data_IF_817034831687
#
_entry.id   IF_817034831687
#
_cell.length_a   1.000
_cell.length_b   1.000
_cell.length_c   1.000
_cell.angle_alpha   90.00
_cell.angle_beta   90.00
_cell.angle_gamma   90.00
#
_symmetry.space_group_name_H-M   'P 1'
#
loop_
_entity.id
_entity.type
_entity.pdbx_description
1 polymer ?
#
# COMPACT_ATOMS: atom_id res chain seq x y z
N UNK A 1 17.88 13.54 -38.68
CA UNK A 1 18.33 12.85 -37.48
C UNK A 1 16.89 12.99 -36.68
N UNK A 2 16.88 11.45 -36.31
CA UNK A 2 15.70 10.66 -35.86
C UNK A 2 15.49 10.77 -34.36
N UNK A 3 15.15 11.46 -33.54
CA UNK A 3 14.82 11.68 -32.27
C UNK A 3 15.06 10.58 -31.26
N UNK A 4 14.64 9.67 -31.78
CA UNK A 4 14.70 8.06 -30.93
C UNK A 4 16.10 7.75 -30.32
N UNK A 5 16.87 8.18 -31.09
CA UNK A 5 18.59 7.48 -30.56
C UNK A 5 19.13 7.98 -29.10
N UNK A 6 18.90 9.93 -29.54
CA UNK A 6 19.07 10.26 -28.32
C UNK A 6 18.27 10.50 -26.69
N UNK A 7 17.36 9.70 -26.82
CA UNK A 7 16.50 9.40 -25.89
C UNK A 7 16.92 7.81 -25.68
N UNK A 8 17.57 7.41 -26.28
CA UNK A 8 17.89 5.51 -25.34
C UNK A 8 19.27 6.11 -24.70
N UNK A 9 20.10 6.79 -25.22
CA UNK A 9 21.22 6.80 -24.53
C UNK A 9 21.12 8.12 -23.44
N UNK A 10 20.61 8.86 -23.27
CA UNK A 10 20.35 10.17 -22.54
C UNK A 10 19.46 9.09 -20.88
N UNK A 11 18.63 8.18 -21.38
CA UNK A 11 17.96 7.29 -20.35
C UNK A 11 18.86 6.21 -19.68
N UNK A 12 19.63 5.63 -20.24
CA UNK A 12 20.41 5.06 -19.95
C UNK A 12 22.11 5.48 -18.74
N UNK A 13 22.19 6.68 -19.55
CA UNK A 13 23.39 7.52 -18.30
C UNK A 13 22.50 7.69 -17.16
N UNK A 14 21.18 8.76 -17.14
CA UNK A 14 20.11 8.68 -16.31
C UNK A 14 19.94 7.94 -15.46
N UNK A 15 19.96 6.53 -15.91
CA UNK A 15 19.21 5.14 -15.17
C UNK A 15 20.87 4.79 -14.00
N UNK A 16 21.88 4.98 -15.01
CA UNK A 16 23.46 4.14 -14.53
C UNK A 16 23.89 5.86 -12.84
N UNK A 17 23.33 6.81 -13.57
CA UNK A 17 23.92 7.99 -12.75
C UNK A 17 22.82 8.07 -11.28
N UNK A 18 21.26 7.46 -11.43
CA UNK A 18 20.66 7.97 -10.78
C UNK A 18 20.88 6.13 -9.92
N UNK A 19 21.12 5.08 -10.07
CA UNK A 19 21.46 3.73 -9.66
C UNK A 19 22.89 4.08 -8.50
N UNK A 20 23.87 4.51 -9.16
CA UNK A 20 24.95 4.83 -8.02
C UNK A 20 24.38 6.02 -7.12
N UNK A 21 23.67 7.08 -7.53
CA UNK A 21 23.10 8.05 -6.12
C UNK A 21 22.06 7.52 -5.26
N UNK A 22 21.58 6.37 -5.88
CA UNK A 22 20.59 5.53 -5.03
C UNK A 22 21.24 4.49 -3.95
N UNK A 23 22.12 4.14 -4.67
CA UNK A 23 22.93 2.86 -3.90
C UNK A 23 24.34 3.43 -2.56
N UNK A 24 24.67 4.98 -3.34
CA UNK A 24 25.23 5.76 -2.03
C UNK A 24 24.55 5.74 -1.26
N UNK A 25 23.27 6.45 -1.61
CA UNK A 25 22.14 7.14 -0.49
C UNK A 25 21.51 6.17 0.80
N UNK A 26 21.41 4.90 -0.16
CA UNK A 26 21.13 3.67 0.62
C UNK A 26 22.00 3.36 1.96
N UNK A 27 23.32 3.15 1.04
CA UNK A 27 24.19 2.94 2.17
C UNK A 27 24.66 3.75 2.75
N UNK A 28 24.31 4.98 3.02
CA UNK A 28 24.17 6.01 4.33
C UNK A 28 23.22 5.95 5.27
N UNK A 29 21.89 5.78 4.55
CA UNK A 29 20.75 5.03 5.51
C UNK A 29 21.01 3.74 5.80
N UNK A 30 21.08 2.92 5.76
CA UNK A 30 21.93 1.69 6.88
C UNK A 30 22.62 2.35 7.51
N UNK A 31 23.66 2.80 7.18
CA UNK A 31 24.79 3.12 8.67
C UNK A 31 24.59 4.43 9.50
N UNK A 32 23.12 5.30 9.12
CA UNK A 32 22.43 5.69 9.92
C UNK A 32 21.30 5.20 11.22
N UNK A 33 20.44 3.99 10.41
CA UNK A 33 19.60 2.99 11.12
C UNK A 33 20.16 2.24 12.27
N UNK A 34 21.51 1.75 11.89
CA UNK A 34 22.52 0.92 13.07
C UNK A 34 23.04 2.02 14.00
N UNK A 35 22.88 3.69 14.15
CA UNK A 35 23.24 4.47 15.11
C UNK A 35 21.65 4.58 16.08
N UNK A 36 21.38 4.22 17.30
CA UNK A 36 20.53 4.68 18.23
C UNK A 36 20.39 6.34 18.92
N UNK A 37 19.53 6.96 18.63
CA UNK A 37 19.64 8.50 19.14
C UNK A 37 20.02 8.14 20.89
N UNK A 38 20.41 8.28 21.43
CA UNK A 38 20.62 8.55 23.21
C UNK A 38 19.23 9.83 23.58
N UNK A 39 18.85 8.90 24.17
CA UNK A 39 17.44 9.76 24.48
C UNK A 39 17.87 11.25 25.65
N UNK A 40 17.36 12.53 24.84
CA UNK A 40 17.94 13.53 26.31
C UNK A 40 16.77 13.50 26.99
N UNK A 41 16.72 13.67 28.43
CA UNK A 41 15.63 13.88 28.93
C UNK A 41 15.37 15.50 28.64
N UNK A 42 14.11 15.68 28.85
CA UNK A 42 13.63 17.12 29.17
C UNK A 42 12.95 17.23 30.37
N UNK A 43 13.04 17.58 31.27
CA UNK A 43 12.46 18.03 32.49
C UNK A 43 11.36 18.63 32.60
N UNK A 44 10.25 18.56 32.84
CA UNK A 44 8.75 19.37 33.22
C UNK A 44 9.24 19.92 34.51
N UNK A 45 8.05 21.35 34.05
CA UNK A 45 8.54 21.93 35.45
C UNK A 45 6.49 22.18 35.43
N UNK A 46 6.02 22.27 36.26
CA UNK A 46 4.85 21.93 36.47
C UNK A 46 4.32 23.53 36.72
N UNK A 47 2.82 23.47 36.07
CA UNK A 47 1.88 24.33 37.20
C UNK A 47 0.79 24.03 36.29
N UNK A 48 -0.32 23.56 37.24
CA UNK A 48 -1.85 22.80 36.60
C UNK A 48 -2.55 24.32 37.16
N UNK A 49 -3.83 25.10 35.99
CA UNK A 49 -4.83 25.36 36.47
C UNK A 49 -6.29 24.64 35.21
N UNK A 50 -7.19 25.02 36.18
CA UNK A 50 -8.46 24.64 35.93
C UNK A 50 -9.38 24.20 35.22
N UNK A 51 -9.93 23.08 34.92
CA UNK A 51 -11.01 22.35 34.43
C UNK A 51 -12.14 23.32 34.47
N UNK A 52 -12.35 23.77 32.99
CA UNK A 52 -14.10 24.01 33.26
C UNK A 52 -14.95 23.29 32.46
N UNK A 53 -16.26 23.75 32.77
CA UNK A 53 -17.26 23.04 33.32
C UNK A 53 -17.87 22.15 32.32
N UNK A 54 -17.65 20.85 31.28
CA UNK A 54 -18.53 20.05 30.25
C UNK A 54 -18.66 19.05 31.27
N UNK A 55 -20.17 18.45 31.66
CA UNK A 55 -19.66 16.89 32.34
C UNK A 55 -19.72 16.20 31.40
N UNK A 56 -18.79 15.93 30.52
CA UNK A 56 -18.21 14.98 29.83
C UNK A 56 -16.93 14.24 30.29
N UNK A 57 -17.05 12.85 30.92
CA UNK A 57 -16.38 11.83 31.34
C UNK A 57 -15.18 11.80 30.33
N UNK A 58 -15.14 12.19 28.84
CA UNK A 58 -14.64 11.85 27.59
C UNK A 58 -13.79 12.47 27.07
N UNK A 59 -12.58 12.48 26.46
CA UNK A 59 -11.62 13.49 25.90
C UNK A 59 -11.75 13.02 24.49
N UNK A 60 -12.03 11.88 24.02
CA UNK A 60 -11.82 11.68 22.88
C UNK A 60 -12.72 10.51 22.66
N UNK A 61 -13.53 10.95 21.24
CA UNK A 61 -14.66 9.98 20.63
C UNK A 61 -13.96 9.25 19.53
N UNK A 62 -14.26 8.11 19.37
CA UNK A 62 -13.69 7.81 17.72
C UNK A 62 -15.04 6.72 17.29
N UNK A 63 -15.24 6.90 16.42
CA UNK A 63 -16.44 6.86 15.56
C UNK A 63 -15.91 5.29 14.71
N UNK A 64 -16.51 3.89 15.04
CA UNK A 64 -16.01 3.21 14.34
C UNK A 64 -14.97 2.52 15.47
N UNK A 65 -14.60 0.87 14.97
CA UNK A 65 -14.27 0.05 16.33
C UNK A 65 -13.29 -1.02 15.33
N UNK A 66 -13.10 -0.91 13.99
CA UNK A 66 -12.77 -1.69 13.07
C UNK A 66 -10.86 -1.63 13.37
N UNK A 67 -9.63 -1.83 12.75
CA UNK A 67 -8.44 -2.08 13.13
C UNK A 67 -7.77 -0.62 13.41
N UNK A 68 -7.96 0.37 12.66
CA UNK A 68 -7.60 1.68 12.85
C UNK A 68 -8.18 2.60 14.40
N UNK A 69 -9.59 2.15 14.49
CA UNK A 69 -10.24 2.84 15.60
C UNK A 69 -10.12 1.93 16.91
N UNK A 70 -9.63 0.96 16.64
CA UNK A 70 -9.56 0.07 18.33
C UNK A 70 -7.83 -0.08 18.39
N UNK A 71 -6.93 0.02 17.20
CA UNK A 71 -5.67 0.68 17.91
C UNK A 71 -5.51 1.57 18.46
N UNK A 72 -6.14 2.75 17.98
CA UNK A 72 -6.54 4.48 18.26
C UNK A 72 -6.54 4.03 19.72
N UNK A 73 -7.92 3.74 19.96
CA UNK A 73 -8.59 3.50 21.46
C UNK A 73 -7.50 3.44 22.37
N UNK A 74 -6.83 1.70 21.89
CA UNK A 74 -5.96 1.85 23.05
C UNK A 74 -4.81 2.44 23.11
N UNK A 75 -4.07 3.03 21.89
CA UNK A 75 -3.11 3.85 21.67
C UNK A 75 -3.49 5.09 22.98
N UNK A 76 -4.21 5.82 22.36
CA UNK A 76 -4.82 7.27 23.26
C UNK A 76 -5.17 6.62 24.83
N UNK A 77 -5.58 5.66 24.97
CA UNK A 77 -5.86 5.22 26.75
C UNK A 77 -4.37 4.88 27.27
N UNK A 78 -3.69 4.15 26.90
CA UNK A 78 -2.07 4.20 27.18
C UNK A 78 -1.73 5.61 27.63
N UNK A 79 -1.94 6.54 26.97
CA UNK A 79 -1.54 7.83 27.02
C UNK A 79 -2.18 8.66 27.66
N UNK A 80 -3.49 8.19 28.29
CA UNK A 80 -3.78 8.52 29.60
C UNK A 80 -5.01 9.27 29.28
N UNK A 81 -5.55 8.74 28.17
CA UNK A 81 -6.87 10.09 27.51
C UNK A 81 -8.15 9.38 28.02
N UNK A 82 -9.29 9.63 27.71
CA UNK A 82 -10.59 8.91 28.19
C UNK A 82 -11.11 9.10 26.62
N UNK A 83 -11.33 7.58 26.24
CA UNK A 83 -11.81 7.41 25.46
C UNK A 83 -12.90 6.56 25.17
N UNK A 84 -14.26 7.34 24.49
CA UNK A 84 -15.55 6.60 24.11
C UNK A 84 -15.41 6.33 22.71
N UNK A 85 -15.75 4.66 22.45
CA UNK A 85 -15.72 4.39 20.86
C UNK A 85 -16.89 3.71 20.61
N UNK A 86 -17.81 3.96 19.31
CA UNK A 86 -19.08 3.88 19.19
C UNK A 86 -18.58 3.05 17.64
N UNK A 87 -19.18 2.08 18.14
CA UNK A 87 -19.14 1.08 17.07
C UNK A 87 -20.72 0.25 16.38
N UNK A 88 -21.01 0.40 15.27
CA UNK A 88 -21.64 -0.13 14.74
C UNK A 88 -22.71 -1.54 15.37
N UNK A 89 -21.52 -2.75 15.01
CA UNK A 89 -21.80 -3.90 15.06
C UNK A 89 -20.64 -4.48 16.19
N UNK A 90 -20.16 -4.92 17.16
CA UNK A 90 -19.25 -5.30 17.71
C UNK A 90 -19.59 -7.31 17.94
N UNK A 91 -20.09 -7.55 16.94
CA UNK A 91 -20.04 -9.30 16.51
C UNK A 91 -18.76 -9.26 15.68
N UNK A 92 -18.56 -10.75 15.84
CA UNK A 92 -16.96 -10.80 15.09
C UNK A 92 -17.59 -10.56 13.05
N UNK A 93 -16.74 -10.15 12.26
CA UNK A 93 -17.10 -9.24 11.23
C UNK A 93 -16.57 -10.68 10.46
N UNK A 94 -17.53 -11.12 9.71
CA UNK A 94 -17.59 -11.87 8.53
C UNK A 94 -17.00 -11.12 7.13
N UNK A 95 -15.64 -11.40 7.13
CA UNK A 95 -15.24 -10.20 5.59
C UNK A 95 -14.53 -10.83 5.35
N UNK A 96 -13.76 -10.91 3.86
CA UNK A 96 -12.66 -11.27 3.26
C UNK A 96 -12.17 -10.38 2.86
N UNK A 97 -12.01 -8.77 3.61
CA UNK A 97 -10.87 -7.60 3.38
C UNK A 97 -10.18 -7.91 4.57
N UNK A 98 -8.93 -7.58 4.52
CA UNK A 98 -8.21 -7.26 5.41
C UNK A 98 -7.43 -8.70 6.04
N UNK A 99 -7.75 -9.25 5.51
CA UNK A 99 -7.20 -10.96 5.92
C UNK A 99 -5.66 -10.87 6.07
N UNK A 100 -4.67 -10.28 5.31
CA UNK A 100 -2.97 -10.04 5.13
C UNK A 100 -2.47 -8.98 5.74
N UNK A 101 -2.15 -8.58 6.82
CA UNK A 101 -0.72 -7.86 7.08
C UNK A 101 0.14 -7.82 6.83
N UNK A 102 0.69 -6.80 5.71
CA UNK A 102 2.27 -6.60 5.24
C UNK A 102 3.37 -6.31 6.76
N UNK A 103 4.31 -6.68 6.36
CA UNK A 103 5.21 -7.06 7.31
C UNK A 103 5.39 -5.15 8.47
N UNK A 104 5.50 -3.72 6.84
CA UNK A 104 5.30 -2.65 7.73
C UNK A 104 4.17 -2.30 8.82
N UNK A 105 3.23 -3.15 8.72
CA UNK A 105 1.79 -2.94 9.01
C UNK A 105 2.42 -3.94 10.99
N UNK A 106 2.81 -5.28 10.78
CA UNK A 106 3.21 -5.53 11.90
C UNK A 106 4.29 -4.93 12.40
N UNK A 107 5.20 -4.54 12.30
CA UNK A 107 5.87 -3.61 12.88
C UNK A 107 5.57 -2.60 13.61
N UNK A 108 4.56 -1.95 12.97
CA UNK A 108 3.35 -0.75 13.79
C UNK A 108 2.42 -1.11 14.37
N UNK A 109 1.60 -2.20 14.35
CA UNK A 109 0.93 -2.88 15.47
C UNK A 109 2.11 -3.26 16.54
N UNK A 110 3.33 -3.46 16.63
CA UNK A 110 4.27 -3.86 17.57
C UNK A 110 4.74 -2.63 18.41
N UNK A 111 5.07 -1.81 17.46
CA UNK A 111 4.97 0.21 17.73
C UNK A 111 4.05 0.38 18.61
N UNK A 112 2.53 0.03 18.44
CA UNK A 112 1.59 0.15 19.37
C UNK A 112 1.20 -0.52 20.59
N UNK A 113 2.29 -1.79 21.04
CA UNK A 113 1.98 -2.77 21.49
C UNK A 113 0.85 -3.98 21.57
N UNK A 114 0.48 -4.24 20.71
CA UNK A 114 -0.57 -4.45 20.19
C UNK A 114 -0.26 -6.03 19.03
N UNK A 115 0.82 -6.04 19.15
CA UNK A 115 1.61 -7.52 18.09
C UNK A 115 0.96 -8.87 18.83
N UNK A 116 0.69 -8.99 19.96
CA UNK A 116 0.02 -10.27 20.43
C UNK A 116 -1.88 -10.33 20.22
N UNK A 117 -2.48 -9.40 19.42
CA UNK A 117 -3.52 -9.54 18.57
C UNK A 117 -3.28 -10.49 17.57
N UNK A 118 -2.83 -10.53 17.02
CA UNK A 118 -2.10 -11.71 15.97
C UNK A 118 -2.10 -13.03 16.76
N UNK A 119 -1.75 -13.55 18.06
CA UNK A 119 -1.09 -14.58 18.86
C UNK A 119 -2.30 -15.48 19.24
N UNK A 120 -3.12 -16.69 18.84
CA UNK A 120 -3.95 -17.62 19.44
C UNK A 120 -5.80 -17.30 18.42
N UNK A 121 -5.11 -17.13 17.26
CA UNK A 121 -5.87 -16.82 16.18
C UNK A 121 -5.32 -17.65 14.94
N UNK A 122 -4.60 -18.45 14.99
CA UNK A 122 -4.26 -19.35 14.28
C UNK A 122 -3.99 -18.14 12.67
N UNK A 123 -3.03 -17.46 13.10
CA UNK A 123 -2.61 -16.41 12.33
C UNK A 123 -1.44 -17.17 11.75
N UNK A 124 -1.35 -16.96 10.48
CA UNK A 124 -0.21 -17.71 9.38
C UNK A 124 1.13 -16.35 9.42
N UNK A 125 2.08 -17.04 9.65
CA UNK A 125 3.69 -16.34 9.08
C UNK A 125 4.26 -16.19 8.09
N UNK A 126 4.03 -15.40 7.39
CA UNK A 126 4.51 -15.06 6.15
C UNK A 126 5.84 -14.38 5.48
N UNK A 127 7.15 -15.23 5.03
CA UNK A 127 8.24 -14.26 5.07
C UNK A 127 8.70 -14.03 3.70
N UNK A 128 7.94 -14.70 2.64
CA UNK A 128 8.21 -14.44 1.09
C UNK A 128 6.91 -14.43 0.35
N UNK A 129 6.77 -14.05 -0.84
CA UNK A 129 6.06 -14.32 -2.25
C UNK A 129 6.92 -15.14 -2.29
N UNK A 130 5.79 -15.99 -3.64
CA UNK A 130 7.07 -16.28 -4.73
C UNK A 130 6.12 -15.47 -6.00
N UNK A 131 6.28 -15.01 -6.93
CA UNK A 131 5.40 -14.53 -7.68
C UNK A 131 6.08 -15.92 -9.37
N UNK A 132 4.45 -15.79 -9.63
CA UNK A 132 4.65 -17.06 -10.65
C UNK A 132 4.02 -16.68 -11.75
N UNK A 133 4.89 -16.57 -12.97
CA UNK A 133 4.17 -16.42 -14.03
C UNK A 133 3.52 -17.88 -14.59
N UNK A 134 2.98 -17.08 -16.27
CA UNK A 134 1.81 -18.26 -16.82
C UNK A 134 2.38 -19.38 -17.40
N UNK A 135 4.10 -19.21 -17.57
CA UNK A 135 5.29 -20.33 -18.13
C UNK A 135 5.16 -21.49 -17.40
N UNK A 136 5.65 -21.07 -15.99
CA UNK A 136 5.67 -21.92 -14.98
C UNK A 136 6.68 -21.33 -14.12
N UNK A 137 7.48 -20.35 -14.76
CA UNK A 137 8.57 -20.08 -13.86
C UNK A 137 8.11 -19.11 -12.46
N UNK A 138 9.26 -19.36 -11.84
CA UNK A 138 9.12 -18.82 -10.45
C UNK A 138 10.33 -17.74 -10.27
N UNK A 139 9.65 -16.60 -9.53
CA UNK A 139 10.94 -16.19 -8.80
C UNK A 139 10.33 -15.81 -7.36
N UNK A 140 11.79 -15.96 -6.47
CA UNK A 140 11.40 -15.72 -4.96
C UNK A 140 11.41 -14.21 -4.40
N UNK A 141 10.76 -13.50 -3.49
CA UNK A 141 10.72 -12.06 -3.25
C UNK A 141 10.10 -12.01 -1.96
N UNK A 142 11.17 -12.14 -1.17
CA UNK A 142 11.77 -11.69 0.14
C UNK A 142 11.38 -10.30 0.93
N UNK A 143 10.70 -10.51 2.28
CA UNK A 143 11.02 -9.57 2.80
C UNK A 143 12.13 -8.92 3.01
N UNK A 144 12.71 -7.67 3.43
CA UNK A 144 13.73 -7.68 3.95
C UNK A 144 13.89 -7.60 4.96
N UNK A 145 15.24 -7.62 5.60
CA UNK A 145 15.80 -7.41 7.01
C UNK A 145 15.18 -8.82 7.69
N UNK A 146 14.63 -9.68 7.02
CA UNK A 146 13.89 -11.00 7.75
C UNK A 146 12.40 -10.45 8.53
N UNK A 147 11.81 -9.35 8.04
CA UNK A 147 10.42 -9.82 8.25
C UNK A 147 9.88 -10.35 8.12
N UNK A 148 8.04 -10.02 8.35
CA UNK A 148 7.39 -10.78 8.16
C UNK A 148 6.30 -10.32 8.03
N UNK A 149 5.33 -10.76 7.42
CA UNK A 149 3.70 -10.59 7.18
C UNK A 149 2.71 -11.54 8.18
N UNK A 150 1.60 -11.41 8.08
CA UNK A 150 0.72 -12.38 8.92
C UNK A 150 -0.23 -12.50 7.98
N UNK A 151 -0.84 -13.59 7.73
CA UNK A 151 -2.18 -13.73 7.02
C UNK A 151 -3.44 -14.61 8.06
N UNK A 152 -4.12 -14.13 8.18
CA UNK A 152 -5.64 -14.05 9.43
C UNK A 152 -7.15 -14.25 8.70
N UNK A 153 -7.83 -14.79 9.62
CA UNK A 153 -9.24 -14.34 9.32
C UNK A 153 -9.44 -13.09 10.29
N UNK A 154 -9.99 -11.97 9.21
CA UNK A 154 -10.23 -10.67 9.70
C UNK A 154 -11.04 -10.09 10.86
N UNK A 155 -11.81 -11.29 11.04
CA UNK A 155 -12.81 -11.04 12.09
C UNK A 155 -12.02 -11.54 13.30
N UNK A 156 -11.43 -12.25 13.61
CA UNK A 156 -10.99 -12.96 14.66
C UNK A 156 -9.88 -12.09 15.13
N UNK A 157 -9.27 -11.04 14.24
CA UNK A 157 -8.36 -10.26 14.88
C UNK A 157 -8.73 -8.63 15.28
N UNK A 158 -9.53 -8.32 14.71
CA UNK A 158 -10.68 -6.80 14.91
C UNK A 158 -11.05 -7.40 16.49
N UNK A 159 -11.41 -8.51 16.33
CA UNK A 159 -12.24 -8.68 17.91
C UNK A 159 -10.70 -8.80 19.09
N UNK A 160 -9.83 -9.64 18.69
CA UNK A 160 -8.91 -9.38 19.59
C UNK A 160 -8.36 -7.78 19.80
N UNK A 161 -7.95 -7.02 19.20
CA UNK A 161 -8.17 -5.51 19.35
C UNK A 161 -8.88 -4.66 19.82
N UNK A 162 -10.53 -4.87 19.55
CA UNK A 162 -11.40 -4.63 20.32
C UNK A 162 -11.24 -5.04 21.83
N UNK A 163 -11.07 -6.32 22.12
CA UNK A 163 -10.97 -7.21 23.46
C UNK A 163 -9.79 -6.30 24.31
N UNK A 164 -8.33 -5.77 23.22
CA UNK A 164 -7.53 -5.72 24.25
C UNK A 164 -7.44 -3.90 24.22
N UNK A 165 -8.39 -3.15 23.71
CA UNK A 165 -8.36 -1.71 23.98
C UNK A 165 -9.57 -1.65 24.95
N UNK A 166 -10.70 -2.40 24.91
CA UNK A 166 -11.41 -2.63 26.50
C UNK A 166 -10.88 -3.22 27.35
N UNK A 167 -10.20 -3.56 27.57
CA UNK A 167 -9.17 -3.81 29.11
C UNK A 167 -8.52 -3.00 29.33
N UNK A 168 -8.57 -1.62 29.01
CA UNK A 168 -8.56 -0.08 29.52
C UNK A 168 -9.79 0.05 30.36
N UNK A 169 -9.45 0.92 31.77
CA UNK A 169 -10.75 1.01 32.24
C UNK A 169 -11.23 2.65 32.11
N UNK A 170 -9.93 3.01 30.67
CA UNK A 170 -10.20 4.74 30.34
C UNK A 170 -11.04 4.43 28.91
N UNK A 171 -11.08 3.33 28.82
CA UNK A 171 -12.04 3.16 27.57
C UNK A 171 -13.16 2.69 27.92
N UNK A 172 -14.08 3.16 27.13
CA UNK A 172 -15.73 2.94 27.10
C UNK A 172 -15.94 2.34 25.47
N UNK A 173 -16.48 1.43 25.37
CA UNK A 173 -16.42 0.77 23.74
C UNK A 173 -17.82 0.29 24.18
N UNK A 174 -18.71 1.15 23.19
CA UNK A 174 -20.17 0.73 23.06
C UNK A 174 -20.85 0.40 21.24
N UNK A 175 -21.58 -0.10 21.67
CA UNK A 175 -22.40 -0.74 20.18
C UNK A 175 -23.18 0.40 19.84
N UNK A 176 -22.85 0.77 18.91
CA UNK A 176 -23.96 1.99 18.52
C UNK A 176 -23.48 2.10 17.05
N UNK A 177 -25.02 3.38 16.59
CA UNK A 177 -24.72 3.20 14.81
C UNK A 177 -24.71 4.97 14.78
N UNK A 178 -23.34 6.02 14.74
CA UNK A 178 -23.42 6.87 14.46
C UNK A 178 -24.15 7.86 13.75
N UNK A 179 -25.16 8.49 13.75
CA UNK A 179 -25.88 9.11 12.42
C UNK A 179 -25.37 10.59 12.27
N UNK A 180 -24.96 11.31 13.10
CA UNK A 180 -24.32 12.94 12.52
C UNK A 180 -23.24 12.99 13.48
N UNK A 181 -22.67 14.03 12.98
CA UNK A 181 -21.55 14.77 13.91
C UNK A 181 -22.23 16.42 14.22
N UNK A 182 -22.04 16.63 15.72
CA UNK A 182 -22.72 18.05 16.65
C UNK A 182 -21.93 19.00 15.95
N UNK A 183 -22.27 19.68 15.60
CA UNK A 183 -20.95 20.78 15.28
C UNK A 183 -22.10 22.34 16.23
N UNK A 184 -21.19 23.03 16.67
CA UNK A 184 -21.44 24.53 17.11
C UNK A 184 -20.36 25.35 16.91
N UNK A 185 -20.77 26.53 16.11
CA UNK A 185 -19.86 27.50 15.74
C UNK A 185 -18.72 26.96 15.04
N UNK A 186 -18.93 26.21 14.26
CA UNK A 186 -17.69 25.61 13.44
C UNK A 186 -17.10 24.91 13.58
N UNK A 187 -17.06 24.46 14.67
CA UNK A 187 -16.44 23.58 15.25
C UNK A 187 -17.13 22.09 16.23
N UNK A 188 -17.02 21.01 15.46
CA UNK A 188 -17.26 19.34 15.70
C UNK A 188 -17.16 19.52 17.57
N UNK A 189 -18.53 19.08 17.93
CA UNK A 189 -18.20 18.95 19.54
C UNK A 189 -19.25 17.86 19.90
N UNK A 190 -19.00 16.40 19.27
CA UNK A 190 -19.96 15.47 19.72
C UNK A 190 -20.12 14.44 18.38
N UNK A 191 -21.08 13.36 18.60
CA UNK A 191 -21.86 12.78 17.95
C UNK A 191 -23.43 12.25 18.32
N UNK A 192 -23.97 12.50 17.75
CA UNK A 192 -25.46 12.02 17.72
C UNK A 192 -25.18 10.17 17.27
N UNK A 193 -26.08 9.27 17.78
CA UNK A 193 -25.75 8.18 17.75
C UNK A 193 -27.07 7.35 18.37
N UNK A 194 -27.18 6.40 17.24
CA UNK A 194 -28.60 5.41 18.45
C UNK A 194 -28.31 3.94 18.63
N UNK A 195 -28.26 3.71 19.61
CA UNK A 195 -28.01 2.83 20.15
C UNK A 195 -28.39 1.15 19.99
N UNK A 196 -28.11 -0.04 20.54
CA UNK A 196 -28.85 -1.29 19.60
C UNK A 196 -29.98 -0.94 20.51
N UNK A 197 -30.72 -0.80 21.25
CA UNK A 197 -32.22 -0.87 22.15
C UNK A 197 -32.93 0.32 21.00
N UNK A 198 -32.07 0.95 19.82
CA UNK A 198 -32.97 2.14 19.07
C UNK A 198 -33.02 3.96 19.56
N UNK A 199 -32.47 3.68 20.85
CA UNK A 199 -32.28 5.00 21.54
C UNK A 199 -31.28 5.97 21.47
N UNK A 200 -31.96 7.46 20.95
CA UNK A 200 -30.71 8.03 20.29
C UNK A 200 -29.97 9.15 21.19
N UNK A 201 -29.06 9.25 21.13
CA UNK A 201 -28.10 9.47 22.57
C UNK A 201 -27.35 10.56 21.79
N UNK A 202 -26.92 11.50 22.89
CA UNK A 202 -25.99 12.36 22.33
C UNK A 202 -24.20 11.98 23.14
N UNK A 203 -22.93 12.06 23.04
CA UNK A 203 -21.96 12.06 23.02
C UNK A 203 -21.21 13.32 23.10
N UNK A 204 -20.26 13.92 23.74
CA UNK A 204 -19.22 14.79 23.66
C UNK A 204 -18.14 15.08 24.26
N UNK A 205 -17.03 15.35 23.23
CA UNK A 205 -15.52 15.38 23.77
C UNK A 205 -14.79 16.03 22.75
N UNK A 206 -13.86 16.35 22.99
CA UNK A 206 -13.13 17.80 22.82
C UNK A 206 -12.47 17.59 21.08
N UNK A 207 -12.23 15.93 20.84
CA UNK A 207 -11.83 15.82 19.49
C UNK A 207 -12.52 14.41 19.06
N UNK A 208 -13.28 14.42 18.03
CA UNK A 208 -14.10 13.31 17.56
C UNK A 208 -13.03 12.50 16.28
N UNK A 209 -12.51 11.51 16.15
CA UNK A 209 -11.74 10.48 14.99
C UNK A 209 -12.82 9.76 14.53
N UNK A 210 -12.67 9.64 13.40
CA UNK A 210 -13.84 8.80 12.44
C UNK A 210 -12.74 7.74 11.83
N UNK A 211 -12.70 6.48 12.00
CA UNK A 211 -12.66 5.47 11.45
C UNK A 211 -13.53 4.58 10.84
N UNK A 212 -14.70 4.59 10.60
CA UNK A 212 -16.02 3.57 10.10
C UNK A 212 -15.61 3.27 8.79
N UNK A 213 -14.58 4.08 7.98
CA UNK A 213 -14.09 3.29 6.75
C UNK A 213 -15.34 3.77 5.87
N UNK A 214 -15.28 2.32 5.23
CA UNK A 214 -16.05 2.66 3.50
C UNK A 214 -17.26 3.18 3.38
N UNK A 215 -18.05 3.84 4.21
CA UNK A 215 -19.52 3.70 3.82
C UNK A 215 -19.81 5.65 3.93
N UNK A 216 -18.95 6.32 4.56
CA UNK A 216 -18.75 7.80 4.26
C UNK A 216 -19.07 9.02 3.55
N UNK A 217 -18.41 8.41 2.23
CA UNK A 217 -17.78 9.42 1.18
C UNK A 217 -18.46 8.80 -0.23
N UNK A 218 -19.09 9.95 -0.72
CA UNK A 218 -19.89 10.04 -2.19
C UNK A 218 -18.71 9.59 -3.26
N UNK A 219 -17.29 10.26 -2.97
CA UNK A 219 -16.08 10.30 -3.74
C UNK A 219 -15.60 8.75 -4.43
N UNK A 220 -16.55 7.50 -3.62
CA UNK A 220 -16.05 6.10 -3.68
C UNK A 220 -16.00 5.85 -5.09
N UNK A 221 -14.80 5.36 -5.93
CA UNK A 221 -14.64 5.42 -6.74
C UNK A 221 -14.72 3.71 -7.26
N UNK A 222 -14.60 2.51 -7.65
CA UNK A 222 -15.30 0.84 -7.71
C UNK A 222 -14.83 0.72 -8.46
N UNK A 223 -13.07 0.69 -9.44
CA UNK A 223 -12.79 0.46 -10.84
C UNK A 223 -12.71 -1.08 -10.64
N UNK A 224 -12.51 -1.95 -9.83
CA UNK A 224 -12.59 -3.56 -10.07
C UNK A 224 -13.37 -4.17 -8.44
N UNK A 225 -13.49 -5.69 -8.83
CA UNK A 225 -14.32 -6.60 -7.95
C UNK A 225 -13.51 -7.52 -8.47
N UNK A 226 -12.44 -7.92 -6.74
CA UNK A 226 -11.85 -9.00 -6.37
C UNK A 226 -13.43 -9.95 -6.32
N UNK A 227 -12.88 -11.57 -6.55
CA UNK A 227 -13.35 -12.87 -6.09
C UNK A 227 -12.70 -13.76 -5.29
N UNK A 228 -13.15 -13.84 -4.22
CA UNK A 228 -12.18 -14.04 -2.73
C UNK A 228 -12.74 -15.81 -2.65
N UNK A 229 -11.55 -16.98 -2.34
CA UNK A 229 -12.10 -17.80 -2.68
C UNK A 229 -11.38 -18.67 -1.45
N UNK A 230 -12.10 -19.49 -0.50
CA UNK A 230 -11.10 -20.22 0.37
C UNK A 230 -10.60 -21.68 -0.22
N UNK A 231 -9.82 -21.97 0.55
CA UNK A 231 -9.35 -23.28 -0.05
C UNK A 231 -9.16 -24.40 1.22
N UNK A 232 -9.82 -25.15 1.65
CA UNK A 232 -9.80 -25.86 2.79
C UNK A 232 -8.58 -27.11 2.50
N UNK A 233 -8.08 -27.60 3.43
CA UNK A 233 -7.37 -28.77 3.85
C UNK A 233 -6.35 -29.25 2.33
N UNK A 234 -5.93 -27.78 2.03
CA UNK A 234 -4.78 -27.13 0.70
C UNK A 234 -3.44 -27.15 1.33
N UNK A 235 -2.22 -27.90 0.85
CA UNK A 235 -1.48 -27.11 1.30
C UNK A 235 -0.59 -26.48 -0.19
N UNK A 236 -0.23 -25.35 0.43
CA UNK A 236 0.57 -24.55 -1.10
C UNK A 236 2.52 -24.93 -0.88
N UNK A 237 2.47 -25.39 -2.33
CA UNK A 237 3.85 -26.08 -2.15
C UNK A 237 4.62 -25.37 -1.40
N UNK A 238 5.25 -24.31 -1.28
CA UNK A 238 6.09 -23.90 -0.22
C UNK A 238 5.18 -23.20 0.96
N UNK A 239 5.71 -24.02 2.58
CA UNK A 239 5.26 -23.35 3.71
C UNK A 239 5.70 -21.92 3.75
N UNK A 240 4.76 -20.96 4.84
CA UNK A 240 5.22 -19.34 4.81
C UNK A 240 5.34 -18.59 3.81
N UNK A 241 5.06 -18.95 2.56
CA UNK A 241 4.77 -18.17 1.08
C UNK A 241 3.65 -17.59 1.15
N UNK A 242 3.32 -16.87 0.83
CA UNK A 242 2.14 -15.93 0.00
C UNK A 242 2.72 -15.81 -1.73
N UNK A 243 1.69 -15.92 -2.93
CA UNK A 243 1.92 -16.24 -3.81
C UNK A 243 1.16 -15.13 -4.91
N UNK A 244 2.07 -14.48 -5.90
CA UNK A 244 1.88 -13.57 -6.54
C UNK A 244 1.56 -13.90 -7.99
N UNK A 245 0.09 -14.72 -8.32
CA UNK A 245 0.14 -15.24 -9.45
C UNK A 245 0.02 -14.52 -11.06
N UNK A 246 1.20 -13.92 -11.60
CA UNK A 246 1.18 -13.34 -12.97
C UNK A 246 0.50 -14.10 -14.43
N UNK A 247 -0.82 -14.20 -14.68
CA UNK A 247 -0.95 -14.91 -15.32
C UNK A 247 -2.12 -13.42 -16.40
N UNK A 248 -2.68 -14.12 -17.06
CA UNK A 248 -3.96 -12.91 -17.58
C UNK A 248 -4.31 -11.94 -16.99
N UNK A 249 -4.84 -12.22 -15.37
CA UNK A 249 -4.96 -11.39 -14.72
C UNK A 249 -3.98 -11.53 -13.46
N UNK A 250 -3.78 -10.39 -12.12
CA UNK A 250 -3.33 -11.03 -11.28
C UNK A 250 -4.15 -11.44 -10.26
N UNK A 251 -3.70 -12.84 -8.89
CA UNK A 251 -3.86 -13.28 -8.49
C UNK A 251 -3.51 -13.57 -7.22
N UNK A 252 -3.89 -13.41 -5.78
CA UNK A 252 -2.90 -13.55 -4.36
C UNK A 252 -3.32 -14.53 -3.60
N UNK A 253 -2.45 -15.30 -3.18
CA UNK A 253 -2.87 -16.76 -2.63
C UNK A 253 -2.26 -16.47 -1.68
N UNK A 254 -2.75 -16.42 -0.46
CA UNK A 254 -1.84 -16.67 1.24
C UNK A 254 -2.65 -17.43 2.17
N UNK A 255 -2.18 -18.01 3.22
CA UNK A 255 -2.36 -18.80 4.42
C UNK A 255 -3.18 -17.91 5.27
N UNK A 256 -4.50 -18.03 5.38
CA UNK A 256 -5.21 -17.34 6.65
C UNK A 256 -5.49 -18.11 8.09
N UNK A 257 -5.35 -19.76 7.67
CA UNK A 257 -5.32 -20.21 8.81
C UNK A 257 -4.38 -21.49 8.77
N UNK A 258 -4.38 -22.51 9.90
CA UNK A 258 -3.57 -23.91 9.74
C UNK A 258 -4.10 -24.78 9.02
N UNK A 259 -5.53 -24.83 8.13
CA UNK A 259 -6.34 -25.28 7.59
C UNK A 259 -7.11 -24.50 5.96
N UNK A 260 -6.63 -23.19 6.06
CA UNK A 260 -7.79 -22.44 5.41
C UNK A 260 -6.32 -21.44 4.26
N UNK A 261 -6.35 -22.08 2.94
CA UNK A 261 -5.86 -20.78 2.15
C UNK A 261 -6.84 -19.60 1.20
N UNK A 262 -6.36 -18.43 1.48
CA UNK A 262 -7.26 -17.47 0.56
C UNK A 262 -6.33 -16.94 -0.76
N UNK A 263 -7.67 -17.21 -1.75
CA UNK A 263 -6.98 -17.00 -3.15
C UNK A 263 -8.49 -15.90 -3.51
N UNK A 264 -7.46 -14.55 -3.94
CA UNK A 264 -8.12 -13.35 -4.38
C UNK A 264 -7.87 -13.31 -5.77
N UNK A 265 -8.45 -13.48 -6.66
CA UNK A 265 -8.84 -12.90 -8.15
C UNK A 265 -9.37 -12.27 -8.81
N UNK A 266 -8.80 -11.03 -9.34
CA UNK A 266 -9.12 -9.43 -9.91
C UNK A 266 -9.68 -9.93 -11.19
N UNK A 267 -11.27 -9.65 -11.10
CA UNK A 267 -12.04 -10.13 -12.39
C UNK A 267 -12.33 -11.34 -12.35
N UNK A 268 -13.67 -11.32 -12.48
CA UNK A 268 -14.30 -13.10 -12.52
C UNK A 268 -14.16 -13.63 -13.93
N UNK A 269 -14.34 -12.64 -14.77
CA UNK A 269 -14.47 -13.04 -16.75
C UNK A 269 -13.41 -14.54 -16.93
N UNK A 270 -12.30 -13.91 -16.57
CA UNK A 270 -11.42 -15.17 -16.82
C UNK A 270 -11.23 -16.68 -16.21
N UNK A 271 -11.94 -16.64 -15.01
CA UNK A 271 -12.07 -17.39 -13.59
C UNK A 271 -12.94 -18.71 -14.02
N UNK A 272 -13.97 -18.40 -15.09
CA UNK A 272 -14.79 -19.57 -15.74
C UNK A 272 -13.79 -20.86 -16.58
N UNK A 273 -12.57 -20.32 -17.08
CA UNK A 273 -11.63 -21.20 -17.86
C UNK A 273 -10.71 -21.74 -17.44
N UNK A 274 -10.20 -21.64 -16.18
CA UNK A 274 -9.12 -21.77 -15.61
C UNK A 274 -9.40 -23.06 -14.57
N UNK A 275 -10.83 -23.27 -14.16
CA UNK A 275 -11.11 -24.27 -13.04
C UNK A 275 -11.54 -25.71 -13.74
N UNK A 276 -11.65 -26.23 -14.85
CA UNK A 276 -11.99 -27.44 -14.64
C UNK A 276 -11.53 -28.44 -13.92
N UNK A 277 -11.88 -29.09 -12.66
CA UNK A 277 -11.83 -30.35 -12.12
C UNK A 277 -12.65 -29.94 -10.52
N UNK A 278 -13.59 -30.87 -10.14
CA UNK A 278 -14.21 -31.42 -9.02
C UNK A 278 -13.07 -31.59 -8.19
N UNK A 279 -13.48 -29.83 -7.17
CA UNK A 279 -13.03 -29.89 -5.97
C UNK A 279 -14.43 -29.56 -4.99
N UNK A 280 -14.13 -29.96 -3.32
CA UNK A 280 -15.32 -30.88 -2.86
C UNK A 280 -16.13 -29.18 -2.04
N UNK A 281 -15.15 -28.26 -1.15
CA UNK A 281 -16.17 -27.40 -0.53
C UNK A 281 -15.02 -25.85 -1.16
N UNK A 282 -16.16 -24.94 -1.55
CA UNK A 282 -15.66 -23.96 -1.94
C UNK A 282 -16.56 -23.01 -2.02
N UNK A 283 -16.32 -21.67 -0.59
CA UNK A 283 -17.21 -20.29 -0.30
C UNK A 283 -16.80 -19.23 -1.17
N UNK A 284 -17.68 -19.08 -2.06
CA UNK A 284 -17.35 -17.83 -2.95
C UNK A 284 -17.89 -16.67 -2.23
N UNK A 285 -16.93 -15.37 -1.92
CA UNK A 285 -17.14 -14.28 -1.91
C UNK A 285 -16.64 -13.04 -2.84
N UNK A 286 -17.57 -12.61 -2.92
CA UNK A 286 -17.33 -10.94 -3.64
C UNK A 286 -16.87 -9.76 -3.00
N UNK A 287 -15.87 -9.31 -3.48
CA UNK A 287 -15.22 -7.96 -2.97
C UNK A 287 -15.18 -6.89 -3.72
N UNK A 288 -15.51 -5.52 -3.51
CA UNK A 288 -15.60 -4.65 -4.30
C UNK A 288 -14.00 -4.11 -3.92
N UNK A 289 -13.59 -3.61 -4.71
CA UNK A 289 -12.31 -3.18 -4.62
C UNK A 289 -12.72 -1.40 -5.15
N UNK A 290 -12.03 -0.70 -3.84
CA UNK A 290 -12.70 0.68 -4.30
C UNK A 290 -11.26 1.79 -3.95
N UNK A 291 -11.11 3.04 -4.51
CA UNK A 291 -10.60 3.46 -4.31
C UNK A 291 -10.95 4.83 -4.33
N UNK A 292 -9.97 5.75 -3.13
CA UNK A 292 -10.32 6.84 -2.98
C UNK A 292 -9.55 7.99 -2.08
N UNK A 293 -8.97 8.83 -3.07
CA UNK A 293 -7.78 10.30 -3.22
C UNK A 293 -8.09 10.54 -1.05
N UNK A 294 -7.24 10.52 -0.73
CA UNK A 294 -6.98 11.13 0.41
C UNK A 294 -7.49 12.86 0.41
N UNK A 295 -8.98 13.27 0.72
CA UNK A 295 -9.45 14.36 1.25
C UNK A 295 -9.76 14.46 2.64
N UNK A 296 -8.63 15.24 3.68
CA UNK A 296 -9.25 15.98 4.80
C UNK A 296 -9.13 17.37 4.49
N UNK A 297 -10.44 17.88 4.50
CA UNK A 297 -10.32 19.56 5.31
C UNK A 297 -10.45 19.50 6.61
N UNK A 298 -9.18 20.15 6.93
CA UNK A 298 -9.24 20.73 8.37
C UNK A 298 -10.41 21.13 8.64
N UNK A 299 -11.07 20.83 9.77
CA UNK A 299 -12.37 20.12 10.66
C UNK A 299 -12.08 20.81 11.62
N UNK A 300 -12.03 21.93 12.59
CA UNK A 300 -12.00 21.98 14.12
C UNK A 300 -12.91 20.83 14.76
N UNK A 301 -12.41 20.30 15.52
CA UNK A 301 -12.65 19.26 16.83
C UNK A 301 -13.21 17.66 16.30
N UNK A 302 -12.90 17.56 15.14
CA UNK A 302 -13.11 16.39 13.97
C UNK A 302 -11.63 15.87 13.24
N UNK A 303 -11.28 14.85 13.24
CA UNK A 303 -10.32 14.37 12.09
C UNK A 303 -10.70 13.10 11.51
N UNK A 304 -10.22 12.93 10.16
CA UNK A 304 -10.90 11.10 9.28
C UNK A 304 -9.29 10.19 9.75
N UNK A 305 -9.35 9.09 9.86
CA UNK A 305 -8.02 8.42 9.77
C UNK A 305 -8.40 7.02 9.22
N UNK A 306 -7.77 6.20 8.54
CA UNK A 306 -7.72 5.30 7.83
C UNK A 306 -9.01 5.09 6.27
N UNK A 307 -9.55 4.13 6.23
CA UNK A 307 -10.57 4.16 4.89
C UNK A 307 -11.28 4.97 4.77
N UNK A 308 -11.91 5.78 6.16
CA UNK A 308 -12.54 6.72 5.67
C UNK A 308 -11.82 8.23 5.25
N UNK A 309 -10.40 8.64 5.29
CA UNK A 309 -9.59 9.34 5.03
C UNK A 309 -9.49 8.96 3.47
N UNK A 310 -8.69 7.88 3.52
CA UNK A 310 -8.07 7.51 2.24
C UNK A 310 -8.01 6.09 1.80
N UNK A 311 -8.56 5.82 0.43
CA UNK A 311 -8.66 4.39 0.06
C UNK A 311 -7.55 3.81 -1.09
N UNK A 312 -7.22 2.62 -0.95
CA UNK A 312 -6.34 2.57 -2.38
C UNK A 312 -6.79 0.89 -2.66
N UNK A 313 -6.53 0.17 -4.11
CA UNK A 313 -7.07 -0.80 -4.84
C UNK A 313 -5.99 -1.62 -3.75
N UNK A 314 -6.83 -2.96 -3.69
CA UNK A 314 -5.97 -4.41 -2.60
C UNK A 314 -5.32 -5.12 -2.34
N UNK A 315 -4.94 -4.84 -4.23
CA UNK A 315 -3.61 -5.85 -4.21
C UNK A 315 -2.75 -5.71 -4.03
N UNK A 316 -1.94 -4.78 -3.19
CA UNK A 316 -1.00 -4.47 -2.19
C UNK A 316 -0.89 -5.00 -1.06
N UNK A 317 -2.23 -5.08 -0.48
CA UNK A 317 -2.45 -5.63 1.05
C UNK A 317 -1.95 -4.50 1.80
N UNK A 318 -2.03 -3.44 1.32
CA UNK A 318 -1.38 -2.11 2.33
C UNK A 318 -2.24 -1.39 3.34
N UNK A 319 -3.78 -1.51 3.25
CA UNK A 319 -4.97 -0.98 3.25
C UNK A 319 -4.24 -0.50 4.93
N UNK A 320 -4.18 -2.11 5.58
CA UNK A 320 -4.14 -1.76 7.23
C UNK A 320 -2.55 -1.18 7.81
N UNK A 321 -1.70 -1.08 6.32
CA UNK A 321 -0.38 -0.82 6.91
C UNK A 321 -0.61 0.55 7.12
N UNK A 322 -1.15 1.09 6.02
CA UNK A 322 -1.23 2.79 6.02
C UNK A 322 -2.28 3.17 7.37
N UNK A 323 -3.18 2.19 7.67
CA UNK A 323 -4.08 2.56 8.56
C UNK A 323 -3.51 2.57 9.75
N UNK A 324 -2.71 1.47 10.49
CA UNK A 324 -1.93 1.39 11.45
C UNK A 324 -0.41 2.20 11.64
N UNK A 325 -0.10 3.08 10.30
CA UNK A 325 1.18 3.92 10.38
C UNK A 325 0.37 5.30 11.00
N UNK A 326 -0.91 5.69 10.16
CA UNK A 326 -1.52 6.70 10.56
C UNK A 326 -2.10 6.75 12.15
N UNK A 327 -2.44 5.89 12.93
CA UNK A 327 -2.53 5.40 14.25
C UNK A 327 -1.09 6.04 14.40
N UNK A 328 0.03 5.41 14.46
CA UNK A 328 1.26 5.95 14.95
C UNK A 328 1.76 7.07 15.07
N UNK A 329 1.07 7.63 13.87
CA UNK A 329 1.77 9.36 13.62
C UNK A 329 0.32 10.33 14.56
N UNK A 330 -0.70 10.06 14.36
CA UNK A 330 -1.61 10.60 15.21
C UNK A 330 -1.34 10.35 16.73
N UNK A 331 -1.25 9.43 16.98
CA UNK A 331 -1.01 9.04 18.49
C UNK A 331 0.20 10.38 18.93
N UNK A 332 1.35 9.81 18.28
CA UNK A 332 2.64 10.41 18.51
C UNK A 332 2.75 11.98 18.58
N UNK A 333 1.60 12.60 17.75
CA UNK A 333 1.07 14.16 17.18
C UNK A 333 0.39 14.53 18.46
N UNK A 334 -0.65 13.56 19.18
CA UNK A 334 -1.82 13.84 20.07
C UNK A 334 -0.60 13.99 21.74
N UNK A 335 0.22 12.87 21.63
CA UNK A 335 0.84 12.60 22.41
C UNK A 335 1.76 13.69 24.18
N UNK A 336 2.41 14.83 23.26
CA UNK A 336 2.68 16.25 23.70
C UNK A 336 1.62 16.88 24.33
N UNK A 337 0.74 16.81 23.78
CA UNK A 337 -0.93 17.94 24.30
C UNK A 337 -1.45 17.33 25.50
N UNK A 338 -1.45 18.38 26.30
CA UNK A 338 -2.25 17.79 27.52
C UNK A 338 -3.56 18.72 28.02
N UNK A 339 -3.90 19.05 26.62
CA UNK A 339 -5.69 19.82 26.36
C UNK A 339 -6.09 19.61 25.05
N UNK A 340 -7.10 19.32 24.87
CA UNK A 340 -7.68 18.74 23.55
C UNK A 340 -8.83 20.15 23.41
N UNK A 341 -8.87 20.86 24.51
CA UNK A 341 -10.05 21.83 24.50
C UNK A 341 -10.16 22.99 23.49
N UNK A 342 -8.86 23.26 22.71
CA UNK A 342 -8.49 24.54 21.97
C UNK A 342 -8.80 23.52 20.72
N UNK A 343 -10.26 23.40 19.52
CA UNK A 343 -9.96 22.56 18.45
C UNK A 343 -9.52 23.39 17.20
N UNK A 344 -9.50 24.72 17.46
CA UNK A 344 -8.57 25.40 16.29
C UNK A 344 -7.26 25.32 16.04
N UNK A 345 -6.87 25.29 17.27
CA UNK A 345 -5.05 25.10 17.74
C UNK A 345 -5.11 23.53 17.25
N UNK A 346 -5.57 22.20 17.56
CA UNK A 346 -5.43 21.08 17.49
C UNK A 346 -4.98 20.83 16.13
N UNK A 347 -6.65 21.59 15.40
CA UNK A 347 -6.62 21.46 14.05
C UNK A 347 -5.40 21.47 13.02
N UNK A 348 -4.61 23.50 13.26
CA UNK A 348 -4.28 23.49 12.69
C UNK A 348 -2.66 23.05 13.20
N UNK A 349 -2.38 22.13 13.94
CA UNK A 349 -1.24 21.43 14.56
C UNK A 349 -1.38 20.19 13.82
N UNK A 350 -2.61 19.43 14.09
CA UNK A 350 -3.01 18.19 12.76
C UNK A 350 -2.67 18.56 11.38
N UNK A 351 -2.65 19.54 10.98
CA UNK A 351 -2.10 19.57 9.40
C UNK A 351 -1.00 18.92 9.12
N UNK A 352 0.11 18.78 10.30
CA UNK A 352 1.19 18.00 10.17
C UNK A 352 1.32 16.64 9.38
N UNK A 353 -0.22 16.32 9.80
CA UNK A 353 0.04 14.89 9.59
C UNK A 353 -0.32 14.44 8.28
N UNK A 354 -0.55 15.60 7.32
CA UNK A 354 -0.88 15.25 5.88
C UNK A 354 0.35 15.07 5.61
N UNK A 355 1.29 16.24 6.02
CA UNK A 355 3.04 16.41 5.04
C UNK A 355 3.53 14.54 5.72
N UNK A 356 3.18 14.36 6.88
CA UNK A 356 3.98 13.42 7.97
C UNK A 356 3.71 11.89 7.20
N UNK A 357 2.54 11.72 7.36
CA UNK A 357 2.02 10.43 6.20
C UNK A 357 2.64 10.44 4.65
N UNK A 358 2.84 11.48 4.17
CA UNK A 358 2.28 11.58 2.45
C UNK A 358 3.56 10.58 2.04
N UNK A 359 4.69 10.26 2.55
CA UNK A 359 5.46 9.14 1.79
C UNK A 359 5.04 8.12 2.04
N UNK A 360 4.82 7.56 3.01
CA UNK A 360 3.82 5.96 3.51
C UNK A 360 2.86 6.32 2.77
N UNK A 361 2.00 6.98 2.33
CA UNK A 361 0.42 6.51 1.89
C UNK A 361 0.63 6.52 0.45
N UNK A 362 1.66 7.70 -0.16
CA UNK A 362 1.83 8.01 -1.30
C UNK A 362 2.62 6.37 -2.10
N UNK A 363 3.83 5.88 -1.39
CA UNK A 363 4.32 4.93 -2.33
C UNK A 363 3.13 3.63 -1.87
N UNK A 364 2.72 3.33 -1.13
CA UNK A 364 1.88 2.84 -1.36
C UNK A 364 0.63 2.51 -1.90
N UNK A 365 0.34 3.94 -2.56
CA UNK A 365 -1.28 4.20 -3.34
C UNK A 365 -0.59 3.80 -4.73
N UNK A 366 0.63 4.40 -5.26
CA UNK A 366 1.28 5.07 -6.74
C UNK A 366 1.43 3.13 -7.10
N UNK A 367 2.27 1.95 -5.77
CA UNK A 367 2.44 1.13 -6.64
C UNK A 367 1.08 0.30 -6.62
N UNK A 368 -0.07 0.39 -5.65
CA UNK A 368 -0.99 -0.40 -5.59
C UNK A 368 -1.65 0.07 -7.55
N UNK A 369 -2.28 1.72 -7.62
CA UNK A 369 -2.65 1.87 -9.16
C UNK A 369 -2.22 1.40 -9.98
N UNK A 370 -0.76 1.26 -9.77
CA UNK A 370 0.54 1.43 -10.97
C UNK A 370 -0.19 -0.09 -11.03
N UNK A 371 0.04 -1.00 -10.48
CA UNK A 371 -0.19 -2.58 -10.43
C UNK A 371 -1.12 -3.19 -10.99
N UNK A 372 -2.19 -2.16 -10.07
CA UNK A 372 -3.96 -2.75 -10.73
C UNK A 372 -3.96 -2.14 -11.95
N UNK A 373 -3.48 -1.52 -12.58
CA UNK A 373 -3.60 -1.06 -14.36
C UNK A 373 -2.33 -1.76 -15.09
N UNK A 374 -1.36 -1.97 -14.90
CA UNK A 374 -0.29 -3.07 -15.67
C UNK A 374 -1.17 -4.71 -15.72
N UNK A 375 -2.01 -5.19 -14.36
CA UNK A 375 -2.54 -6.55 -14.99
C UNK A 375 -3.94 -6.35 -14.86
N UNK A 376 -4.79 -5.19 -14.92
CA UNK A 376 -5.43 -5.21 -15.31
C UNK A 376 -6.61 -5.07 -16.84
N UNK A 377 -5.32 -4.31 -17.41
CA UNK A 377 -5.64 -4.47 -18.93
C UNK A 377 -5.81 -6.13 -19.82
N UNK A 378 -6.20 -5.87 -20.37
CA UNK A 378 -6.40 -7.31 -21.90
C UNK A 378 -5.20 -7.10 -22.38
N UNK A 379 -4.88 -8.46 -22.43
CA UNK A 379 -3.43 -9.20 -23.42
C UNK A 379 -3.55 -8.80 -24.80
N UNK A 380 -4.58 -7.86 -25.32
CA UNK A 380 -4.89 -7.71 -26.57
C UNK A 380 -3.54 -6.56 -27.12
N UNK A 381 -3.53 -5.21 -25.74
CA UNK A 381 -2.20 -4.56 -25.77
C UNK A 381 -0.68 -4.82 -26.11
N UNK A 382 -0.04 -4.95 -26.71
CA UNK A 382 1.22 -5.72 -26.97
C UNK A 382 2.00 -4.90 -25.59
N UNK A 383 1.60 -3.54 -25.79
CA UNK A 383 2.91 -2.82 -24.69
C UNK A 383 2.23 -3.15 -23.24
N UNK A 384 1.21 -3.35 -22.92
CA UNK A 384 0.48 -3.82 -21.82
C UNK A 384 1.14 -5.41 -21.44
N UNK A 385 1.21 -6.26 -22.19
CA UNK A 385 1.92 -7.55 -22.11
C UNK A 385 3.07 -8.01 -21.99
N UNK A 386 4.13 -6.33 -22.68
CA UNK A 386 5.26 -6.68 -22.39
C UNK A 386 5.39 -5.81 -21.22
N UNK A 387 4.86 -5.12 -20.67
CA UNK A 387 4.84 -4.43 -19.04
C UNK A 387 4.55 -5.27 -18.29
N UNK A 388 3.99 -6.60 -18.08
CA UNK A 388 3.82 -7.62 -17.80
C UNK A 388 4.94 -8.68 -17.11
N UNK A 389 5.36 -8.86 -18.48
CA UNK A 389 6.37 -9.68 -18.57
C UNK A 389 8.10 -8.96 -17.94
N UNK A 390 8.23 -7.50 -18.29
CA UNK A 390 8.89 -6.60 -18.07
C UNK A 390 8.88 -6.47 -16.28
N UNK A 391 7.62 -6.47 -15.69
CA UNK A 391 7.99 -6.80 -14.45
C UNK A 391 7.79 -8.17 -13.60
N UNK A 392 7.24 -9.34 -14.44
CA UNK A 392 8.33 -10.34 -13.55
C UNK A 392 9.37 -10.39 -13.75
N UNK A 393 9.65 -10.21 -14.96
CA UNK A 393 11.46 -10.43 -14.93
C UNK A 393 12.03 -9.61 -14.19
N UNK A 394 11.63 -7.96 -13.78
CA UNK A 394 12.90 -7.37 -12.94
C UNK A 394 12.23 -7.71 -11.04
N UNK A 395 11.68 -8.77 -11.05
CA UNK A 395 11.26 -8.99 -9.55
C UNK A 395 11.94 -10.39 -9.55
N UNK A 396 12.15 -11.23 -10.77
CA UNK A 396 12.83 -12.12 -10.49
C UNK A 396 14.42 -12.04 -10.21
N UNK A 397 15.04 -10.24 -11.01
CA UNK A 397 16.27 -10.03 -10.65
C UNK A 397 16.79 -10.59 -9.02
N UNK A 398 16.03 -10.68 -8.24
CA UNK A 398 16.34 -10.51 -6.92
C UNK A 398 17.11 -9.08 -6.10
N UNK A 399 17.22 -9.03 -5.34
CA UNK A 399 18.13 -8.08 -4.47
C UNK A 399 17.28 -6.89 -4.65
N UNK A 400 18.37 -5.38 -4.96
CA UNK A 400 17.67 -4.02 -5.21
C UNK A 400 15.95 -4.08 -5.65
N UNK A 401 16.27 -5.07 -6.81
CA UNK A 401 15.10 -4.96 -7.91
C UNK A 401 13.67 -5.75 -6.98
N UNK A 402 14.11 -6.50 -6.34
CA UNK A 402 12.84 -7.13 -5.46
C UNK A 402 12.79 -6.62 -4.15
N UNK A 403 13.65 -6.37 -3.73
CA UNK A 403 13.95 -6.52 -1.85
C UNK A 403 12.68 -4.79 -2.13
N UNK A 404 13.69 -4.00 -3.13
CA UNK A 404 13.41 -2.09 -2.60
C UNK A 404 11.91 -2.05 -2.91
N UNK A 405 11.17 -3.00 -3.81
CA UNK A 405 9.64 -3.04 -3.92
C UNK A 405 8.80 -3.80 -3.27
N UNK A 406 9.44 -4.59 -2.72
CA UNK A 406 9.02 -4.98 -1.27
C UNK A 406 9.32 -3.81 0.20
N UNK A 407 10.19 -3.71 0.10
CA UNK A 407 10.49 -2.18 1.03
C UNK A 407 9.04 -1.65 0.83
N UNK A 408 8.99 -0.95 -0.62
CA UNK A 408 7.65 0.38 -0.83
C UNK A 408 6.09 -0.98 -0.54
N UNK A 409 6.15 -1.74 -1.15
CA UNK A 409 5.04 -2.23 -0.79
C UNK A 409 4.43 -2.25 0.38
N UNK A 410 5.75 -3.38 1.16
CA UNK A 410 5.07 -3.36 2.45
C UNK A 410 5.09 -2.55 3.65
N UNK A 411 5.39 -1.38 3.10
CA UNK A 411 5.74 -0.05 4.46
C UNK A 411 6.59 0.24 4.97
N UNK A 412 7.67 -0.92 4.66
CA UNK A 412 8.76 -1.17 5.47
C UNK A 412 9.74 0.33 5.59
N UNK A 413 9.81 0.68 3.85
CA UNK A 413 10.87 2.25 3.75
C UNK A 413 10.09 2.55 2.58
N UNK A 414 9.37 3.70 2.85
CA UNK A 414 8.48 4.34 1.96
C UNK A 414 9.22 5.78 1.67
N UNK A 415 10.25 5.09 1.00
CA UNK A 415 11.02 6.60 0.21
C UNK A 415 10.89 7.08 -1.26
N UNK A 416 10.42 8.41 -1.21
CA UNK A 416 9.97 8.47 -2.42
C UNK A 416 10.32 8.33 -3.69
N UNK A 417 12.30 8.84 -3.51
CA UNK A 417 13.20 8.53 -4.38
C UNK A 417 13.08 7.27 -4.81
N UNK A 418 13.34 5.93 -3.73
CA UNK A 418 13.03 4.84 -3.94
C UNK A 418 11.78 3.89 -4.70
N UNK A 419 10.58 4.89 -4.81
CA UNK A 419 9.66 4.57 -5.84
C UNK A 419 9.94 5.30 -7.38
N UNK A 420 10.61 6.28 -6.96
CA UNK A 420 10.83 7.25 -8.50
C UNK A 420 12.13 6.34 -9.15
N UNK A 421 12.82 5.87 -8.24
CA UNK A 421 14.16 4.60 -8.86
C UNK A 421 13.24 3.06 -9.41
N UNK A 422 12.56 2.72 -8.46
CA UNK A 422 11.74 1.52 -9.34
C UNK A 422 10.82 1.79 -10.26
N UNK A 423 10.26 2.67 -10.55
CA UNK A 423 9.33 2.97 -11.76
C UNK A 423 10.35 3.16 -12.90
N UNK A 424 10.92 4.26 -12.64
CA UNK A 424 12.10 4.29 -14.28
C UNK A 424 12.81 3.11 -14.51
N UNK A 425 13.34 2.52 -13.12
CA UNK A 425 14.21 1.03 -13.66
C UNK A 425 13.18 -0.19 -14.15
N UNK A 426 11.98 0.13 -13.66
CA UNK A 426 11.02 -0.94 -14.62
C UNK A 426 10.99 -0.74 -16.02
N UNK A 427 10.77 0.49 -16.07
CA UNK A 427 10.03 1.09 -17.58
C UNK A 427 11.14 1.00 -18.93
N UNK A 428 12.72 1.39 -18.00
CA UNK A 428 13.89 0.93 -18.76
C UNK A 428 13.70 -0.15 -19.54
N UNK A 429 13.83 -1.21 -18.27
CA UNK A 429 14.22 -2.55 -18.62
C UNK A 429 12.88 -3.15 -19.48
N UNK A 430 11.73 -2.62 -19.29
CA UNK A 430 10.96 -2.71 -20.42
C UNK A 430 11.05 -2.16 -21.94
N UNK A 431 11.98 -1.22 -22.15
CA UNK A 431 12.11 -0.54 -23.50
C UNK A 431 13.12 -1.47 -23.81
N UNK A 432 14.44 -1.38 -22.64
CA UNK A 432 15.51 -2.46 -22.99
C UNK A 432 15.00 -3.36 -23.60
N UNK A 433 14.11 -4.63 -23.01
CA UNK A 433 14.35 -5.93 -23.71
C UNK A 433 13.02 -5.83 -24.60
N UNK A 434 12.15 -5.57 -24.87
CA UNK A 434 11.60 -5.77 -26.46
C UNK A 434 11.78 -4.47 -27.08
N UNK A 435 12.18 -3.49 -26.82
CA UNK A 435 12.91 -2.39 -27.93
C UNK A 435 14.44 -2.97 -28.37
N UNK A 436 15.23 -2.72 -27.17
CA UNK A 436 17.19 -2.02 -27.71
C UNK A 436 17.28 -3.57 -28.19
N UNK A 437 17.20 -4.58 -27.30
CA UNK A 437 17.74 -5.60 -27.52
C UNK A 437 17.26 -6.71 -28.87
N UNK A 438 16.32 -6.78 -28.84
CA UNK A 438 15.65 -7.15 -30.62
C UNK A 438 16.25 -6.37 -31.47
N UNK A 439 16.16 -5.48 -31.29
CA UNK A 439 17.02 -4.96 -32.52
C UNK A 439 18.38 -4.70 -32.81
N UNK A 440 18.59 -4.65 -31.40
CA UNK A 440 20.30 -5.54 -31.29
C UNK A 440 21.20 -6.48 -32.16
N UNK A 441 20.12 -7.67 -31.61
CA UNK A 441 20.44 -8.68 -32.17
C UNK A 441 19.63 -8.99 -33.49
N UNK A 442 18.93 -7.84 -34.26
CA UNK A 442 18.58 -8.19 -35.65
C UNK A 442 19.74 -7.45 -36.37
N UNK A 443 20.45 -6.38 -36.14
CA UNK A 443 20.96 -5.32 -36.67
C UNK A 443 22.49 -5.25 -36.09
N UNK A 444 22.71 -5.60 -35.04
CA UNK A 444 24.05 -5.47 -34.63
C UNK A 444 24.50 -4.41 -34.12
N UNK A 445 25.48 -4.45 -32.65
CA UNK A 445 25.72 -3.17 -31.58
C UNK A 445 25.95 -2.04 -33.09
N UNK A 446 27.04 -1.90 -33.96
CA UNK A 446 26.94 -1.05 -34.72
C UNK A 446 25.85 -0.17 -35.39
N UNK A 447 24.96 -0.98 -36.11
CA UNK A 447 24.38 -0.31 -36.91
C UNK A 447 22.93 -0.04 -35.86
N UNK A 448 22.70 0.09 -34.79
CA UNK A 448 22.06 0.27 -33.99
C UNK A 448 22.51 1.91 -33.47
N UNK A 449 23.65 2.13 -32.30
CA UNK A 449 24.20 2.65 -32.12
C UNK A 449 25.01 3.62 -33.31
N UNK A 450 25.28 3.94 -34.09
CA UNK A 450 25.67 4.04 -35.32
C UNK A 450 25.41 3.89 -36.72
N UNK A 451 24.03 4.21 -37.07
CA UNK A 451 23.39 4.09 -38.18
C UNK A 451 24.15 4.60 -39.27
N UNK A 452 24.77 4.02 -40.58
CA UNK A 452 25.74 4.90 -41.46
C UNK A 452 25.04 5.91 -41.79
N UNK A 453 25.32 7.26 -41.55
CA UNK A 453 25.27 8.62 -42.11
C UNK A 453 25.83 8.65 -43.21
N UNK A 454 25.89 8.22 -44.58
CA UNK A 454 27.21 8.73 -45.62
C UNK A 454 25.91 8.66 -46.89
N UNK A 455 25.58 9.41 -47.02
CA UNK A 455 24.96 9.34 -48.72
C UNK A 455 26.06 9.16 -49.57
N UNK A 456 26.20 8.05 -50.13
CA UNK A 456 26.92 8.32 -51.43
C UNK A 456 26.68 8.76 -52.88
N UNK A 457 26.86 10.10 -52.61
CA UNK A 457 26.62 11.27 -53.71
C UNK A 457 28.12 11.32 -53.89
N UNK A 458 28.24 11.10 -55.54
CA UNK A 458 29.37 11.73 -56.50
C UNK A 458 30.38 10.24 -56.38
N UNK A 459 30.10 9.41 -57.23
CA UNK A 459 31.19 8.90 -58.21
C UNK A 459 30.95 9.53 -59.40
N UNK A 460 31.46 10.31 -60.13
CA UNK A 460 30.99 11.18 -61.52
C UNK A 460 31.62 9.59 -62.30
N UNK A 461 30.65 9.08 -63.49
CA UNK A 461 31.15 8.16 -64.06
C UNK A 461 32.54 8.72 -65.56
N UNK A 462 32.98 7.46 -65.61
CA UNK A 462 34.47 7.72 -66.57
C UNK A 462 33.93 8.50 -67.67
N UNK A 463 34.65 9.62 -67.99
CA UNK A 463 34.44 10.27 -69.40
C UNK A 463 34.72 9.12 -70.39
N UNK A 464 33.97 9.06 -71.45
CA UNK A 464 34.01 8.03 -72.82
C UNK A 464 35.30 8.95 -73.52
N UNK A 465 36.98 8.37 -74.08
CA UNK A 465 37.66 8.49 -74.93
C UNK A 465 37.23 8.19 -75.90
N UNK A 466 37.51 9.32 -76.90
CA UNK A 466 36.97 9.23 -78.23
C UNK A 466 38.09 8.53 -79.12
N UNK A 467 38.43 7.61 -79.49
CA UNK A 467 39.82 7.33 -80.46
C UNK A 467 39.39 6.59 -81.59
N UNK A 468 38.94 7.45 -82.52
CA UNK A 468 38.93 7.46 -84.07
C UNK A 468 40.40 6.74 -84.17
N UNK A 469 40.60 5.84 -84.48
CA UNK A 469 41.61 5.56 -85.69
C UNK A 469 41.84 4.12 -86.60
N UNK A 470 41.14 4.46 -87.85
CA UNK A 470 41.10 3.58 -89.29
C UNK A 470 42.25 2.80 -89.13
N UNK A 471 41.57 1.89 -89.92
CA UNK A 471 42.43 0.66 -90.61
C UNK A 471 41.13 -0.20 -91.08
N UNK A 472 41.03 -0.51 -92.19
CA UNK A 472 41.74 -0.47 -93.52
C UNK A 472 41.48 -1.54 -94.50
N UNK A 473 41.23 -0.91 -95.94
CA UNK A 473 41.61 -1.59 -97.67
C UNK A 473 40.46 -0.40 -98.23
#
# INVERSE_FOLDING_TARGET
>A
MDSKHIFGGAVAAFLFGFVVLYSSRRREKIKASEKTPSKKNLKSSGNGVCRSNFAGNTDVIIVGAGVAGSALAYALAKDGWRVHVIERDLTEPDRIVGEFLQAGGCIKLAELGLQDCLDGSDSQTVFSFAAVHKDGKRGAISFPSNSSARGFHYGRFVQKLREKAASLPNVNLEQGTVTSLVEENGSIKGVLYKTKGGQELAASASLTIVCDGLQCNPKIEVPSYSVGLVLEDYNLPYANRAYFILKDTISITYPISSKEIRCLVDKFAHFRCQMSYTMPSYVRLIKHDRIMPASSYPTPGAFLIGDSLNMRHSVTGGGMTVGLSDVVLLRDLLRPLNDLSNAASICKYLESFCVLRKPTAFAINTLASTLHTVFSSSDEDPARKEMKEAFFNYLSRGGVFSDGLMDLMSGLNPDPLSLVFHCFAMLAYAVGSGIIFPILKAEGIRATFFPATMPAYYRTPPAQSTDHRETGK
#
